data_IF_075129205653
#
_entry.id   IF_075129205653
#
_cell.length_a   1.000
_cell.length_b   1.000
_cell.length_c   1.000
_cell.angle_alpha   90.00
_cell.angle_beta   90.00
_cell.angle_gamma   90.00
#
_symmetry.space_group_name_H-M   'P 1'
#
loop_
_entity.id
_entity.type
_entity.pdbx_description
1 polymer ?
#
# COMPACT_ATOMS: atom_id res chain seq x y z
N UNK A 1 -10.60 -73.50 38.22
CA UNK A 1 -11.59 -71.91 38.31
C UNK A 1 -10.84 -70.45 38.44
N UNK A 2 -10.11 -70.60 38.53
CA UNK A 2 -9.52 -68.91 38.75
C UNK A 2 -8.97 -68.30 37.67
N UNK A 3 -8.17 -69.43 36.75
CA UNK A 3 -7.55 -68.95 36.04
C UNK A 3 -8.67 -68.64 34.65
N UNK A 4 -9.74 -68.88 34.49
CA UNK A 4 -10.85 -68.73 33.47
C UNK A 4 -11.67 -67.45 34.13
N UNK A 5 -11.69 -67.32 35.17
CA UNK A 5 -12.28 -65.93 36.13
C UNK A 5 -11.05 -64.93 35.69
N UNK A 6 -9.96 -64.93 36.01
CA UNK A 6 -8.55 -63.88 35.42
C UNK A 6 -8.92 -63.76 33.90
N UNK A 7 -8.91 -64.35 33.10
CA UNK A 7 -8.91 -64.28 31.44
C UNK A 7 -10.33 -63.53 31.12
N UNK A 8 -11.50 -63.88 31.84
CA UNK A 8 -12.51 -62.85 31.44
C UNK A 8 -12.75 -61.50 31.98
N UNK A 9 -11.66 -61.14 33.15
CA UNK A 9 -11.97 -59.96 33.46
C UNK A 9 -11.01 -59.26 32.69
N UNK A 10 -9.41 -59.95 32.35
CA UNK A 10 -8.83 -59.21 31.20
C UNK A 10 -9.16 -58.77 30.07
N UNK A 11 -10.06 -59.09 29.30
CA UNK A 11 -11.05 -59.05 28.24
C UNK A 11 -11.87 -58.37 28.06
N UNK A 12 -12.62 -57.98 29.93
CA UNK A 12 -13.54 -56.88 29.72
C UNK A 12 -12.72 -56.20 29.81
N UNK A 13 -11.91 -55.54 30.82
CA UNK A 13 -11.19 -54.71 30.29
C UNK A 13 -10.59 -53.52 29.23
N UNK A 14 -10.08 -54.84 28.18
CA UNK A 14 -9.82 -54.38 26.99
C UNK A 14 -10.74 -53.75 25.99
N UNK A 15 -12.27 -54.57 26.48
CA UNK A 15 -13.18 -53.63 25.86
C UNK A 15 -13.89 -52.83 26.19
N UNK A 16 -13.71 -52.50 27.17
CA UNK A 16 -13.87 -51.34 27.85
C UNK A 16 -12.70 -50.26 27.43
N UNK A 17 -12.02 -50.53 27.70
CA UNK A 17 -10.55 -49.41 27.35
C UNK A 17 -11.13 -49.18 25.56
N UNK A 18 -10.97 -50.42 24.74
CA UNK A 18 -11.60 -49.82 23.13
C UNK A 18 -12.78 -49.08 23.23
N UNK A 19 -14.05 -49.11 23.43
CA UNK A 19 -15.28 -48.56 23.87
C UNK A 19 -15.12 -46.96 24.29
N UNK A 20 -14.01 -46.82 24.95
CA UNK A 20 -13.66 -46.09 25.77
C UNK A 20 -13.11 -44.94 24.02
N UNK A 21 -11.81 -45.49 24.22
CA UNK A 21 -11.42 -44.53 22.96
C UNK A 21 -11.61 -44.43 21.56
N UNK A 22 -13.06 -45.57 21.01
CA UNK A 22 -13.97 -45.29 19.95
C UNK A 22 -14.90 -43.90 20.73
N UNK A 23 -15.46 -43.63 21.81
CA UNK A 23 -16.13 -42.75 21.56
C UNK A 23 -15.13 -41.63 22.55
N UNK A 24 -14.08 -41.44 22.60
CA UNK A 24 -13.10 -40.67 22.42
C UNK A 24 -13.13 -39.82 21.27
N UNK A 25 -12.53 -40.80 20.32
CA UNK A 25 -12.27 -40.43 18.82
C UNK A 25 -13.45 -39.86 18.33
N UNK A 26 -15.09 -40.28 18.27
CA UNK A 26 -15.71 -40.21 17.90
C UNK A 26 -16.11 -38.67 18.56
N UNK A 27 -16.35 -38.52 19.49
CA UNK A 27 -16.37 -36.94 20.03
C UNK A 27 -15.45 -35.87 19.20
N UNK A 28 -14.09 -36.55 19.36
CA UNK A 28 -13.14 -35.43 18.79
C UNK A 28 -13.21 -34.93 16.98
N UNK A 29 -13.78 -36.19 16.46
CA UNK A 29 -13.65 -36.23 14.82
C UNK A 29 -15.27 -35.51 14.98
N UNK A 30 -16.08 -35.72 15.72
CA UNK A 30 -17.50 -34.54 15.87
C UNK A 30 -17.42 -33.14 15.74
N UNK A 31 -16.11 -32.72 16.60
CA UNK A 31 -15.67 -31.47 17.22
C UNK A 31 -15.10 -30.89 16.05
N UNK A 32 -14.12 -31.97 15.53
CA UNK A 32 -13.43 -31.07 14.11
C UNK A 32 -13.77 -31.25 13.24
N UNK A 33 -14.71 -31.78 13.25
CA UNK A 33 -16.16 -31.36 11.84
C UNK A 33 -16.65 -29.97 11.96
N UNK A 34 -17.14 -30.02 12.98
CA UNK A 34 -17.80 -28.73 13.33
C UNK A 34 -17.06 -27.39 13.40
N UNK A 35 -16.14 -27.42 13.66
CA UNK A 35 -15.15 -25.88 14.20
C UNK A 35 -14.58 -25.93 12.26
N UNK A 36 -14.48 -26.75 11.32
CA UNK A 36 -13.77 -27.12 10.18
C UNK A 36 -14.85 -26.47 9.28
N UNK A 37 -16.25 -26.63 9.48
CA UNK A 37 -17.21 -25.96 8.41
C UNK A 37 -17.49 -24.86 9.08
N UNK A 38 -17.52 -24.54 10.46
CA UNK A 38 -17.89 -23.02 10.45
C UNK A 38 -16.35 -21.92 10.25
N UNK A 39 -15.38 -22.56 9.93
CA UNK A 39 -14.42 -21.69 9.39
C UNK A 39 -14.30 -21.82 8.07
N UNK A 40 -14.81 -22.80 7.23
CA UNK A 40 -15.02 -22.28 5.99
C UNK A 40 -16.35 -21.17 5.17
N UNK A 41 -17.37 -21.94 6.17
CA UNK A 41 -18.53 -20.70 6.34
C UNK A 41 -18.16 -19.26 6.51
N UNK A 42 -17.06 -19.25 7.29
CA UNK A 42 -16.34 -17.42 7.65
C UNK A 42 -15.64 -17.07 6.44
N UNK A 43 -14.56 -17.95 6.12
CA UNK A 43 -13.67 -17.95 4.94
C UNK A 43 -15.08 -17.71 3.37
N UNK A 44 -15.60 -18.23 3.38
CA UNK A 44 -16.63 -18.46 2.27
C UNK A 44 -17.27 -16.72 2.47
N UNK A 45 -18.08 -16.44 3.76
CA UNK A 45 -18.67 -14.61 3.82
C UNK A 45 -17.56 -13.78 3.80
N UNK A 46 -16.09 -14.21 4.00
CA UNK A 46 -15.03 -13.11 4.01
C UNK A 46 -14.65 -12.99 2.86
N UNK A 47 -15.14 -13.96 1.68
CA UNK A 47 -14.45 -13.95 0.34
C UNK A 47 -15.57 -13.05 -0.10
N UNK A 48 -16.90 -13.31 -0.18
CA UNK A 48 -17.80 -12.69 -0.37
C UNK A 48 -18.04 -11.19 -0.06
N UNK A 49 -17.37 -10.70 1.09
CA UNK A 49 -17.62 -9.44 1.72
C UNK A 49 -16.24 -8.82 1.11
N UNK A 50 -15.23 -9.50 0.13
CA UNK A 50 -13.77 -8.71 -0.19
C UNK A 50 -14.16 -8.48 -1.59
N UNK A 51 -15.66 -9.79 -2.56
CA UNK A 51 -15.74 -9.51 -3.75
C UNK A 51 -16.65 -8.55 -4.09
N UNK A 52 -17.73 -8.17 -2.90
CA UNK A 52 -18.71 -6.87 -2.97
C UNK A 52 -18.00 -5.53 -2.50
N UNK A 53 -16.96 -5.40 -1.83
CA UNK A 53 -16.13 -4.33 -1.65
C UNK A 53 -15.39 -4.21 -2.36
N UNK A 54 -14.57 -5.11 -3.40
CA UNK A 54 -14.07 -4.97 -4.46
C UNK A 54 -14.58 -4.23 -5.32
N UNK A 55 -16.01 -4.68 -5.64
CA UNK A 55 -16.87 -4.21 -7.17
C UNK A 55 -17.97 -3.00 -6.88
N UNK A 56 -17.91 -2.48 -4.98
CA UNK A 56 -17.94 -1.18 -4.71
C UNK A 56 -17.29 -0.58 -5.05
N UNK A 57 -15.68 -0.47 -4.76
CA UNK A 57 -14.42 0.11 -5.10
C UNK A 57 -14.72 0.62 -6.51
N UNK A 58 -14.91 -0.58 -7.44
CA UNK A 58 -14.81 -0.45 -8.68
C UNK A 58 -15.70 0.74 -9.44
N UNK A 59 -16.91 0.70 -8.80
CA UNK A 59 -18.21 0.93 -9.40
C UNK A 59 -17.84 2.81 -8.82
N UNK A 60 -17.43 2.68 -7.84
CA UNK A 60 -17.02 4.22 -7.16
C UNK A 60 -15.81 4.62 -8.04
N UNK A 61 -14.86 3.99 -8.21
CA UNK A 61 -13.82 4.86 -9.16
C UNK A 61 -14.45 5.25 -10.55
N UNK A 62 -15.26 4.37 -11.27
CA UNK A 62 -16.12 4.64 -12.34
C UNK A 62 -16.75 6.03 -12.17
N UNK A 63 -17.92 5.60 -11.46
CA UNK A 63 -18.65 7.03 -10.77
C UNK A 63 -17.50 8.07 -10.87
N UNK A 64 -16.32 8.30 -10.19
CA UNK A 64 -15.43 9.67 -10.16
C UNK A 64 -15.03 9.56 -11.61
N UNK A 65 -14.72 8.90 -11.95
CA UNK A 65 -13.83 9.12 -13.51
C UNK A 65 -15.33 9.55 -14.23
N UNK A 66 -16.32 9.32 -14.52
CA UNK A 66 -17.34 9.65 -14.95
C UNK A 66 -17.80 10.97 -14.69
N UNK A 67 -17.26 11.14 -13.67
CA UNK A 67 -17.60 12.80 -12.90
C UNK A 67 -17.07 13.74 -13.23
N UNK A 68 -15.53 13.35 -13.17
CA UNK A 68 -14.12 14.22 -13.50
C UNK A 68 -14.51 14.59 -14.77
N UNK A 69 -14.81 13.82 -15.70
CA UNK A 69 -15.12 13.79 -17.45
C UNK A 69 -16.09 14.63 -17.75
N UNK A 70 -17.07 14.78 -16.12
CA UNK A 70 -18.24 15.47 -16.51
C UNK A 70 -17.68 16.98 -16.43
N UNK A 71 -17.49 17.46 -15.43
CA UNK A 71 -16.57 18.09 -14.53
C UNK A 71 -15.55 19.12 -15.97
N UNK A 72 -14.76 18.42 -16.40
CA UNK A 72 -13.78 18.78 -17.56
C UNK A 72 -14.74 19.39 -18.63
N UNK A 73 -15.58 18.95 -18.96
CA UNK A 73 -16.52 18.92 -20.06
C UNK A 73 -17.22 20.35 -20.03
N UNK A 74 -17.88 20.64 -18.70
CA UNK A 74 -18.50 21.98 -18.49
C UNK A 74 -17.30 22.66 -17.90
N UNK A 75 -16.30 22.48 -17.73
CA UNK A 75 -15.43 23.88 -17.68
C UNK A 75 -14.65 23.74 -19.19
N UNK A 76 -14.36 23.32 -19.72
CA UNK A 76 -14.32 23.62 -21.43
C UNK A 76 -15.34 24.63 -21.89
N UNK A 77 -16.20 24.13 -21.82
CA UNK A 77 -17.40 25.06 -22.46
C UNK A 77 -17.81 26.16 -21.81
N UNK A 78 -17.54 26.46 -20.64
CA UNK A 78 -17.30 27.89 -19.76
C UNK A 78 -16.24 28.56 -20.40
N UNK A 79 -15.27 27.82 -20.79
CA UNK A 79 -13.68 28.62 -20.95
C UNK A 79 -13.82 29.02 -22.45
N UNK A 80 -14.52 28.27 -23.29
CA UNK A 80 -15.31 28.73 -24.47
C UNK A 80 -15.63 30.42 -24.64
N UNK A 81 -16.61 30.52 -23.58
CA UNK A 81 -17.79 31.80 -23.74
C UNK A 81 -17.22 33.20 -23.37
N UNK A 82 -15.49 33.08 -22.69
CA UNK A 82 -15.12 34.54 -22.83
C UNK A 82 -13.04 34.01 -22.78
N UNK A 83 -12.66 35.56 -22.73
CA UNK A 83 -10.97 35.53 -22.66
C UNK A 83 -10.78 35.31 -21.06
N UNK A 84 -11.43 35.78 -20.21
CA UNK A 84 -11.42 35.54 -18.63
C UNK A 84 -11.54 34.42 -18.55
N UNK A 85 -12.25 33.38 -19.28
CA UNK A 85 -12.68 32.35 -18.24
C UNK A 85 -11.78 30.97 -18.72
N UNK A 86 -11.02 31.52 -19.72
CA UNK A 86 -9.78 30.87 -20.41
C UNK A 86 -8.47 31.33 -19.58
N UNK A 87 -8.24 32.03 -19.54
CA UNK A 87 -7.13 32.14 -18.15
C UNK A 87 -7.65 32.08 -16.74
N UNK A 88 -8.68 31.97 -15.96
CA UNK A 88 -9.11 31.46 -15.37
C UNK A 88 -9.26 29.72 -15.09
N UNK A 89 -9.38 29.15 -15.89
CA UNK A 89 -8.93 27.65 -16.43
C UNK A 89 -7.92 27.31 -16.23
N UNK A 90 -6.76 28.47 -17.00
CA UNK A 90 -5.40 27.92 -16.83
C UNK A 90 -5.01 28.24 -15.51
N UNK A 91 -5.30 28.98 -14.79
CA UNK A 91 -4.95 29.09 -13.07
C UNK A 91 -5.33 27.87 -12.44
N UNK A 92 -6.44 27.78 -12.48
CA UNK A 92 -7.61 25.88 -11.87
C UNK A 92 -6.38 25.37 -12.24
N UNK A 93 -5.98 24.96 -13.73
CA UNK A 93 -5.27 23.87 -13.84
C UNK A 93 -3.60 23.65 -13.40
N UNK A 94 -3.38 24.65 -13.52
CA UNK A 94 -2.00 24.98 -12.49
C UNK A 94 -1.67 24.69 -10.92
N UNK A 95 -3.49 25.34 -10.58
CA UNK A 95 -3.30 25.02 -8.71
C UNK A 95 -3.39 23.44 -8.53
N UNK A 96 -4.52 22.73 -9.73
CA UNK A 96 -4.71 21.42 -9.59
C UNK A 96 -3.52 20.57 -9.75
N UNK A 97 -2.48 21.13 -10.69
CA UNK A 97 -1.12 20.02 -11.18
C UNK A 97 -0.63 20.55 -9.91
N UNK A 98 -0.23 21.88 -8.89
CA UNK A 98 0.73 21.89 -7.79
C UNK A 98 0.09 21.08 -6.46
N UNK A 99 -1.40 21.05 -6.59
CA UNK A 99 -1.68 20.16 -5.98
C UNK A 99 -2.22 18.86 -5.74
N UNK A 100 -1.09 17.97 -6.78
CA UNK A 100 -0.57 17.34 -7.20
C UNK A 100 -2.33 15.97 -7.21
N UNK A 101 -3.62 17.24 -7.70
CA UNK A 101 -4.75 16.08 -8.32
C UNK A 101 -5.10 15.91 -9.71
N UNK A 102 -3.81 16.26 -10.70
CA UNK A 102 -3.82 15.88 -12.07
C UNK A 102 -2.56 15.00 -12.18
N UNK A 103 -2.67 14.17 -13.28
CA UNK A 103 -1.52 13.41 -13.90
C UNK A 103 -0.59 13.75 -14.12
N UNK A 104 0.61 13.95 -13.90
CA UNK A 104 1.63 14.57 -14.59
C UNK A 104 2.67 13.75 -15.05
N UNK A 105 3.36 14.58 -16.43
CA UNK A 105 4.42 13.67 -17.51
C UNK A 105 5.79 14.68 -17.53
N UNK A 106 6.95 13.95 -17.26
CA UNK A 106 7.90 14.41 -17.60
C UNK A 106 9.21 13.47 -17.64
N UNK A 107 10.22 14.45 -17.31
CA UNK A 107 11.55 13.95 -17.14
C UNK A 107 11.83 13.42 -15.82
N UNK A 108 12.92 12.44 -15.65
CA UNK A 108 12.85 12.27 -14.03
C UNK A 108 13.73 10.61 -14.08
N UNK A 109 13.77 10.61 -12.83
CA UNK A 109 13.99 9.07 -12.51
C UNK A 109 12.71 8.20 -11.96
N UNK A 110 13.31 6.59 -11.88
CA UNK A 110 12.53 5.71 -11.45
C UNK A 110 13.47 4.82 -10.27
N UNK A 111 12.96 4.73 -9.06
CA UNK A 111 14.29 4.04 -8.11
C UNK A 111 13.30 2.84 -7.79
N UNK A 112 14.11 1.51 -7.76
CA UNK A 112 13.39 0.43 -7.47
C UNK A 112 14.66 0.26 -6.32
N UNK A 113 13.54 -0.56 -5.23
CA UNK A 113 13.96 -0.70 -3.82
C UNK A 113 13.47 -2.37 -3.16
N UNK A 114 14.17 -2.98 -3.01
CA UNK A 114 13.83 -4.44 -2.71
C UNK A 114 14.61 -4.73 -1.24
N UNK A 115 14.27 -5.66 -0.72
CA UNK A 115 14.75 -6.10 0.66
C UNK A 115 15.96 -6.66 0.34
N UNK A 116 16.93 -6.92 1.04
CA UNK A 116 17.78 -7.68 1.05
C UNK A 116 17.90 -9.28 0.61
N UNK A 117 18.56 -10.05 -0.73
CA UNK A 117 18.26 -11.17 -0.57
C UNK A 117 19.56 -12.22 0.32
N UNK A 118 20.22 -11.33 1.11
CA UNK A 118 21.75 -11.78 1.65
C UNK A 118 21.08 -12.81 3.17
N UNK A 119 21.72 -13.58 3.50
CA UNK A 119 21.46 -14.07 4.70
C UNK A 119 22.07 -13.19 6.08
N UNK A 120 20.80 -13.00 7.24
CA UNK A 120 21.27 -11.96 8.28
C UNK A 120 22.62 -12.41 8.65
N UNK A 121 23.51 -11.55 9.41
CA UNK A 121 24.81 -12.03 9.78
C UNK A 121 24.69 -12.70 11.23
N UNK A 122 25.51 -13.29 11.91
CA UNK A 122 24.97 -13.59 13.31
C UNK A 122 25.48 -12.53 14.25
N UNK A 123 24.25 -12.56 14.79
CA UNK A 123 24.20 -11.01 15.89
C UNK A 123 23.99 -9.33 15.13
N UNK A 124 23.16 -9.57 13.92
CA UNK A 124 22.62 -8.01 13.27
C UNK A 124 21.13 -8.53 13.44
N UNK A 125 20.46 -7.72 13.41
CA UNK A 125 18.98 -7.38 13.62
C UNK A 125 18.20 -8.42 12.60
N UNK A 126 17.18 -8.75 11.86
CA UNK A 126 16.63 -9.12 10.72
C UNK A 126 16.08 -7.93 10.44
N UNK A 127 15.57 -6.77 10.80
CA UNK A 127 15.00 -5.93 10.54
C UNK A 127 15.56 -4.64 9.77
N UNK A 128 16.83 -4.98 10.04
CA UNK A 128 17.72 -4.14 9.08
C UNK A 128 18.50 -4.54 7.95
N UNK A 129 17.64 -5.90 7.36
CA UNK A 129 17.89 -5.91 6.26
C UNK A 129 16.48 -5.72 5.42
N UNK A 130 15.20 -5.35 5.82
CA UNK A 130 14.12 -4.81 5.01
C UNK A 130 13.71 -3.94 4.89
N UNK A 131 12.95 -3.23 3.83
CA UNK A 131 12.67 -2.07 3.77
C UNK A 131 11.78 -1.32 4.57
N UNK A 132 11.89 -0.17 5.29
CA UNK A 132 11.44 0.19 6.06
C UNK A 132 10.20 1.52 5.41
N UNK A 133 9.62 2.45 5.99
CA UNK A 133 8.67 3.34 6.08
C UNK A 133 9.42 4.25 5.92
N UNK A 134 10.73 4.40 6.98
CA UNK A 134 11.44 6.12 6.97
C UNK A 134 12.85 5.70 5.67
N UNK A 135 13.22 4.74 4.88
CA UNK A 135 13.48 4.37 4.25
C UNK A 135 12.95 4.92 2.64
N UNK A 136 11.90 4.48 2.57
CA UNK A 136 10.98 5.29 1.40
C UNK A 136 10.59 6.92 1.75
N UNK A 137 10.11 7.35 2.80
CA UNK A 137 10.38 8.68 2.80
C UNK A 137 11.89 9.92 2.90
N UNK A 138 12.53 8.92 3.04
CA UNK A 138 14.20 9.81 3.08
C UNK A 138 14.30 9.39 1.85
N UNK A 139 14.21 8.64 1.25
CA UNK A 139 14.11 8.91 -0.80
C UNK A 139 13.66 9.51 -0.86
N UNK A 140 11.98 9.83 -1.04
CA UNK A 140 11.43 11.00 -1.18
C UNK A 140 11.67 12.19 -1.01
N UNK A 141 12.35 12.11 0.11
CA UNK A 141 12.56 13.87 0.86
C UNK A 141 14.15 14.46 -0.04
N UNK A 142 15.15 12.86 -0.18
CA UNK A 142 15.90 13.46 -0.90
C UNK A 142 15.53 14.07 -2.45
N UNK A 143 15.19 13.11 -3.11
CA UNK A 143 14.17 13.56 -4.71
C UNK A 143 13.92 14.96 -4.59
N UNK A 144 12.73 15.24 -3.17
CA UNK A 144 12.30 16.51 -3.44
C UNK A 144 13.19 17.75 -2.82
N UNK A 145 14.53 17.36 -2.07
CA UNK A 145 15.65 18.20 -1.85
C UNK A 145 16.20 18.49 -3.54
N UNK A 146 16.64 17.40 -4.43
CA UNK A 146 16.88 17.62 -5.54
C UNK A 146 15.93 18.44 -6.66
N UNK A 147 15.05 18.66 -6.21
CA UNK A 147 14.33 19.12 -7.45
C UNK A 147 12.84 18.49 -7.64
N UNK A 148 12.83 17.54 -7.11
CA UNK A 148 11.34 16.60 -7.72
C UNK A 148 10.20 17.41 -7.57
N UNK A 149 9.54 17.80 -8.69
CA UNK A 149 8.21 18.74 -8.95
C UNK A 149 7.04 17.37 -8.61
N UNK A 150 7.19 16.59 -8.95
CA UNK A 150 5.98 15.21 -8.44
C UNK A 150 7.26 13.69 -7.79
N UNK A 151 6.24 13.36 -6.86
CA UNK A 151 6.61 12.18 -6.52
C UNK A 151 5.73 11.01 -6.39
N UNK A 152 5.85 9.77 -6.28
CA UNK A 152 5.07 8.57 -6.27
C UNK A 152 5.63 7.56 -5.67
N UNK A 153 4.95 6.63 -4.97
CA UNK A 153 5.77 5.39 -4.42
C UNK A 153 4.50 4.54 -4.47
N UNK A 154 4.96 3.08 -5.61
CA UNK A 154 4.09 2.09 -6.45
C UNK A 154 2.89 2.85 -6.52
N UNK A 155 2.96 3.69 -7.62
CA UNK A 155 1.49 4.77 -8.33
C UNK A 155 0.98 5.44 -7.33
N UNK A 156 1.62 5.48 -6.33
CA UNK A 156 0.61 6.36 -5.10
C UNK A 156 1.47 7.97 -5.17
N UNK A 157 0.35 8.87 -5.80
CA UNK A 157 1.13 10.15 -5.79
C UNK A 157 0.99 10.68 -3.93
N UNK A 158 3.03 11.14 -4.00
CA UNK A 158 3.08 11.75 -2.43
C UNK A 158 2.20 13.10 -2.62
N UNK A 159 1.99 14.07 -1.78
CA UNK A 159 1.00 14.94 -1.20
C UNK A 159 1.01 15.84 0.35
N UNK A 160 1.13 16.84 0.19
CA UNK A 160 1.41 17.28 1.72
C UNK A 160 0.54 16.68 2.48
N UNK A 161 -0.10 16.10 3.00
CA UNK A 161 -1.65 15.17 3.40
C UNK A 161 -0.90 13.77 3.06
N UNK A 162 -0.46 12.99 2.36
CA UNK A 162 0.07 11.72 2.36
C UNK A 162 0.78 11.58 4.01
N UNK A 163 0.94 9.94 3.91
CA UNK A 163 1.19 9.27 4.83
C UNK A 163 1.93 8.20 3.99
N UNK A 164 3.24 7.76 5.19
CA UNK A 164 4.38 6.53 4.07
C UNK A 164 4.21 5.60 6.12
N UNK A 165 3.76 4.95 6.27
CA UNK A 165 4.25 4.20 7.09
C UNK A 165 4.07 2.79 7.77
N UNK A 166 4.72 1.76 8.25
CA UNK A 166 4.63 -0.03 8.55
C UNK A 166 3.49 -0.21 8.81
N UNK A 167 2.82 -1.28 8.44
CA UNK A 167 1.73 -1.97 8.60
C UNK A 167 2.02 -3.75 8.77
N UNK A 168 2.70 -3.67 9.88
CA UNK A 168 2.90 -5.20 9.78
C UNK A 168 4.41 -5.61 8.93
N UNK A 169 4.29 -6.42 8.12
CA UNK A 169 5.34 -7.18 7.02
C UNK A 169 5.18 -5.83 5.85
N UNK A 170 4.36 -5.02 6.15
CA UNK A 170 3.86 -4.01 4.47
C UNK A 170 3.94 -2.63 4.72
N UNK A 171 4.08 -1.97 3.89
CA UNK A 171 4.01 -0.53 4.18
C UNK A 171 2.73 0.17 3.28
N UNK A 172 2.55 0.98 4.27
CA UNK A 172 0.70 2.01 3.44
C UNK A 172 1.73 2.99 3.24
N UNK A 173 1.32 3.12 1.81
CA UNK A 173 1.00 4.58 1.26
C UNK A 173 -0.25 5.12 1.09
N UNK A 174 -0.35 6.17 1.41
CA UNK A 174 -1.76 6.63 2.16
C UNK A 174 -2.38 5.69 2.23
N UNK A 175 -3.78 5.00 1.61
CA UNK A 175 -4.44 4.28 2.04
C UNK A 175 -4.19 2.86 1.49
N UNK A 176 -3.41 2.66 0.45
CA UNK A 176 -2.56 1.34 -0.22
C UNK A 176 -1.51 0.38 0.13
N UNK A 177 -1.58 -0.72 0.60
CA UNK A 177 -0.43 -1.55 1.33
C UNK A 177 0.13 -1.80 0.06
N UNK A 178 1.21 -1.39 0.15
CA UNK A 178 2.42 -2.00 -0.41
C UNK A 178 3.31 -2.77 -0.07
N UNK A 179 4.10 -3.92 -0.90
CA UNK A 179 5.05 -4.74 -0.73
C UNK A 179 6.49 -4.74 -1.37
N UNK A 180 7.32 -5.15 -0.93
CA UNK A 180 8.61 -5.00 -2.14
C UNK A 180 8.65 -6.14 -3.54
N UNK A 181 9.00 -5.31 -4.55
CA UNK A 181 9.45 -4.23 -4.87
C UNK A 181 8.81 -3.18 -4.66
N UNK A 182 9.09 -1.62 -4.02
CA UNK A 182 8.92 -0.18 -3.95
C UNK A 182 9.47 0.31 -4.66
N UNK A 183 9.24 0.63 -6.02
CA UNK A 183 8.91 1.32 -7.17
C UNK A 183 8.59 2.85 -6.94
N UNK A 184 9.54 3.70 -6.56
CA UNK A 184 9.53 5.95 -6.31
C UNK A 184 9.76 6.26 -7.74
N UNK A 185 9.03 6.76 -8.35
CA UNK A 185 8.94 7.82 -9.38
C UNK A 185 9.51 9.32 -8.97
N UNK A 186 9.97 9.87 -9.60
CA UNK A 186 10.22 11.34 -9.46
C UNK A 186 10.19 11.97 -10.74
N UNK A 187 9.57 13.12 -11.11
CA UNK A 187 9.42 14.09 -12.56
C UNK A 187 10.34 15.28 -11.75
N UNK A 188 11.57 15.17 -12.75
CA UNK A 188 12.62 16.64 -12.60
C UNK A 188 13.46 16.52 -13.18
N UNK A 189 14.87 17.22 -13.42
CA UNK A 189 16.27 16.88 -13.84
C UNK A 189 16.64 15.84 -13.51
N UNK A 190 16.80 14.40 -14.54
CA UNK A 190 17.33 13.70 -14.32
C UNK A 190 18.54 13.58 -13.76
N UNK A 191 19.52 14.07 -14.26
CA UNK A 191 20.65 14.31 -13.26
C UNK A 191 21.22 14.74 -11.90
N UNK A 192 20.29 15.72 -11.48
CA UNK A 192 20.18 16.62 -10.30
C UNK A 192 19.68 15.43 -9.45
N UNK A 193 18.12 14.62 -9.33
CA UNK A 193 17.33 14.19 -8.96
C UNK A 193 18.37 12.33 -8.68
N UNK A 194 19.84 11.95 -9.61
CA UNK A 194 20.13 11.21 -9.47
C UNK A 194 21.60 11.50 -8.82
N UNK A 195 21.94 12.98 -8.59
CA UNK A 195 23.16 13.07 -7.70
C UNK A 195 22.73 13.66 -6.31
N UNK A 196 21.40 13.67 -6.04
CA UNK A 196 21.06 14.03 -5.13
C UNK A 196 20.73 12.67 -4.01
N UNK A 197 20.59 11.41 -5.22
CA UNK A 197 19.91 9.84 -4.05
C UNK A 197 21.75 9.81 -4.06
N UNK A 198 22.63 9.87 -4.47
CA UNK A 198 24.18 9.16 -4.56
C UNK A 198 25.00 10.06 -3.73
N UNK A 199 24.71 11.14 -2.96
CA UNK A 199 25.39 11.58 -1.86
C UNK A 199 26.20 10.62 -1.22
N UNK A 200 27.53 11.03 -0.99
CA UNK A 200 27.88 10.40 -0.20
C UNK A 200 27.62 10.30 1.35
N UNK A 201 27.23 9.20 2.08
CA UNK A 201 26.93 8.62 3.28
C UNK A 201 25.59 9.29 3.05
N UNK A 202 24.62 9.02 2.37
CA UNK A 202 23.58 9.11 2.02
C UNK A 202 22.67 7.71 2.02
N UNK A 203 21.13 8.43 1.84
CA UNK A 203 20.15 7.06 2.05
C UNK A 203 20.55 5.96 1.58
N UNK A 204 21.24 6.24 -0.13
CA UNK A 204 21.68 4.75 -0.93
C UNK A 204 22.85 4.27 -0.12
N UNK A 205 23.71 4.68 0.27
CA UNK A 205 24.81 4.10 0.77
C UNK A 205 24.79 3.37 2.01
N UNK A 206 23.44 3.89 2.51
CA UNK A 206 23.13 3.05 3.99
C UNK A 206 22.24 2.15 3.57
N UNK A 207 21.51 2.48 2.64
CA UNK A 207 20.94 0.80 2.16
C UNK A 207 21.53 -0.12 1.52
N UNK A 208 22.76 -0.03 1.06
CA UNK A 208 23.71 -1.16 0.22
C UNK A 208 24.47 -1.56 1.67
N UNK A 209 24.43 -0.74 2.25
CA UNK A 209 25.30 -1.82 3.59
C UNK A 209 24.75 -2.66 4.47
N UNK A 210 23.26 -2.26 4.36
CA UNK A 210 22.33 -3.68 4.92
C UNK A 210 22.17 -4.39 3.27
N UNK A 211 22.67 -4.28 2.38
CA UNK A 211 22.34 -5.21 0.92
C UNK A 211 20.77 -5.15 0.54
N UNK A 212 20.53 -4.14 0.83
CA UNK A 212 19.09 -3.79 0.38
C UNK A 212 19.44 -3.51 -1.09
N UNK A 213 18.59 -4.10 -2.10
CA UNK A 213 18.60 -3.65 -3.47
C UNK A 213 18.19 -2.27 -3.89
N UNK A 214 18.91 -1.61 -4.34
CA UNK A 214 18.51 -0.64 -4.98
C UNK A 214 18.90 -0.40 -6.52
N UNK A 215 18.12 0.19 -6.90
CA UNK A 215 18.64 0.29 -8.52
C UNK A 215 17.78 2.03 -8.79
N UNK A 216 18.58 2.87 -9.29
CA UNK A 216 18.31 3.93 -10.16
C UNK A 216 18.61 4.14 -11.22
N UNK A 217 17.20 4.46 -11.64
CA UNK A 217 17.38 4.97 -13.61
C UNK A 217 16.55 5.67 -14.26
N UNK A 218 16.98 6.52 -15.25
CA UNK A 218 17.07 8.12 -15.84
C UNK A 218 16.24 7.60 -16.96
N UNK A 219 14.93 8.58 -17.17
CA UNK A 219 14.22 7.89 -18.28
C UNK A 219 13.78 9.59 -18.58
N UNK A 220 13.54 9.56 -20.34
CA UNK A 220 12.92 11.23 -20.33
C UNK A 220 11.61 11.06 -20.04
N UNK A 221 10.82 10.56 -19.72
CA UNK A 221 9.03 9.92 -20.09
C UNK A 221 8.73 9.45 -18.62
N UNK A 222 8.50 9.70 -17.05
CA UNK A 222 7.74 9.49 -16.06
C UNK A 222 6.78 9.93 -16.29
N UNK A 223 5.59 8.61 -16.04
CA UNK A 223 4.17 9.02 -15.26
C UNK A 223 3.64 8.95 -14.14
N UNK A 224 3.55 10.12 -14.04
CA UNK A 224 2.87 9.94 -12.02
C UNK A 224 1.16 10.21 -12.38
N UNK A 225 0.41 9.38 -11.62
CA UNK A 225 -0.93 9.92 -11.73
C UNK A 225 -1.02 10.92 -10.52
N UNK A 226 -2.43 11.33 -10.95
CA UNK A 226 -2.62 12.27 -9.86
C UNK A 226 -3.17 11.16 -8.51
N UNK A 227 -3.19 11.97 -7.42
CA UNK A 227 -3.44 11.56 -5.78
C UNK A 227 -5.02 11.24 -6.03
N UNK A 228 -5.19 10.05 -5.73
CA UNK A 228 -6.14 8.83 -5.70
C UNK A 228 -7.13 9.23 -4.46
N UNK A 229 -6.87 9.67 -3.37
CA UNK A 229 -7.54 10.00 -1.99
C UNK A 229 -8.47 11.29 -2.38
N UNK A 230 -9.18 11.41 -1.21
CA UNK A 230 -9.81 12.53 -0.83
C UNK A 230 -9.40 13.82 -0.19
N UNK A 231 -9.22 14.74 -0.95
CA UNK A 231 -8.55 15.83 -0.28
C UNK A 231 -9.15 16.84 0.13
N UNK A 232 -9.88 16.92 1.73
CA UNK A 232 -10.42 17.67 2.64
C UNK A 232 -10.13 18.12 3.78
N UNK A 233 -10.50 19.38 3.66
CA UNK A 233 -10.27 20.28 5.46
C UNK A 233 -10.87 20.74 6.39
N UNK A 234 -11.20 20.00 6.76
CA UNK A 234 -12.30 20.17 8.01
C UNK A 234 -11.90 21.43 8.81
N UNK A 235 -11.18 21.51 9.41
CA UNK A 235 -10.70 22.65 10.35
C UNK A 235 -10.06 23.65 9.47
N UNK A 236 -9.19 23.53 8.35
CA UNK A 236 -8.12 24.41 7.99
C UNK A 236 -9.08 25.77 6.91
N UNK A 237 -9.21 26.50 6.76
CA UNK A 237 -9.75 27.17 5.73
C UNK A 237 -8.94 28.70 5.20
N UNK A 238 -8.94 29.23 4.55
CA UNK A 238 -8.56 30.76 4.15
C UNK A 238 -8.74 31.71 5.11
N UNK A 239 -7.46 32.11 5.52
CA UNK A 239 -7.61 33.52 6.74
C UNK A 239 -8.11 34.45 6.15
N UNK A 240 -7.78 34.74 5.04
CA UNK A 240 -8.10 35.50 3.85
C UNK A 240 -9.92 36.01 3.87
N UNK A 241 -10.84 35.14 4.08
CA UNK A 241 -12.18 35.08 3.78
C UNK A 241 -12.37 35.35 5.40
N UNK A 242 -12.23 35.60 5.90
CA UNK A 242 -12.63 36.05 7.49
C UNK A 242 -12.61 37.52 7.92
N UNK A 243 -11.75 38.06 6.75
CA UNK A 243 -11.57 39.56 6.97
C UNK A 243 -12.93 40.22 6.38
N UNK A 244 -13.45 39.83 5.40
CA UNK A 244 -14.82 40.25 4.82
C UNK A 244 -16.37 39.98 5.13
N UNK A 245 -16.20 39.82 7.02
CA UNK A 245 -17.79 39.38 7.70
C UNK A 245 -17.37 40.59 8.96
#
# INVERSE_FOLDING_TARGET
MHLKKKVNLLTAIVCFILCFTITLQYKSVTRNKSMNTSQLQRNEELQTQLINANQDNIDLRRENLQLATDLEAYRSEAAESSDGANTLKKELDNALMLAGLTTVEGSGVTVTISDSKAKVAEGEDPSSYIVHDTDLRTVANELFTAGAEAVSINDERLISTSSVRCVGNTILVNNKRCAPPFVIKAIGDPASLEAGLNIREGIIDILKLYKIEVNVTKTSKVKIEKYSGAVNFKYAHNAEEQVKK
#
